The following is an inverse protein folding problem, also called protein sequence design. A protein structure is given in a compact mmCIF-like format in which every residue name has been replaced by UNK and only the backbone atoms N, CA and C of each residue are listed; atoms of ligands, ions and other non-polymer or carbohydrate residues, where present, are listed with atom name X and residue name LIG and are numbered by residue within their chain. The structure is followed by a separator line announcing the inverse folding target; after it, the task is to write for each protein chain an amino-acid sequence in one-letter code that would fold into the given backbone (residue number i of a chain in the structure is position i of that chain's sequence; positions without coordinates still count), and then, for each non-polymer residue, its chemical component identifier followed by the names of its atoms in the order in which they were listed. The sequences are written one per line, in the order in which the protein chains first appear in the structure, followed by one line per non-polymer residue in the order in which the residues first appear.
data_IF_525867972339
#
_entry.id   IF_525867972339
#
_cell.length_a   1.000
_cell.length_b   1.000
_cell.length_c   1.000
_cell.angle_alpha   90.00
_cell.angle_beta   90.00
_cell.angle_gamma   90.00
#
_symmetry.space_group_name_H-M   'P 1'
#
loop_
_entity.id
_entity.type
_entity.pdbx_description
1 polymer ?
#
# COMPACT_ATOMS: atom_id res chain seq x y z
N UNK A 1 17.68 15.37 4.83
CA UNK A 1 17.03 13.98 4.48
C UNK A 1 16.69 14.43 3.26
N UNK A 2 17.22 12.75 2.46
CA UNK A 2 16.88 13.12 0.84
C UNK A 2 15.13 12.43 1.22
N UNK A 3 14.25 13.18 0.55
CA UNK A 3 13.16 12.65 -0.09
C UNK A 3 13.52 11.27 -1.03
N UNK A 4 12.95 10.06 -0.86
CA UNK A 4 12.99 9.34 -2.27
C UNK A 4 12.06 9.81 -2.92
N UNK A 5 12.36 9.63 -3.91
CA UNK A 5 11.60 9.69 -5.14
C UNK A 5 9.90 9.25 -5.28
N UNK A 6 9.25 10.24 -5.59
CA UNK A 6 8.11 9.61 -5.04
C UNK A 6 7.23 9.10 -6.23
N UNK A 7 6.98 7.73 -6.68
CA UNK A 7 6.39 6.84 -7.77
C UNK A 7 4.75 7.16 -7.19
N UNK A 8 4.09 7.45 -8.77
CA UNK A 8 2.52 7.28 -8.34
C UNK A 8 2.26 6.36 -9.48
N UNK A 9 1.44 5.24 -9.06
CA UNK A 9 0.98 4.15 -10.11
C UNK A 9 -0.24 4.34 -10.16
N UNK A 10 -1.49 3.78 -11.17
CA UNK A 10 -2.35 3.84 -11.35
C UNK A 10 -2.96 2.03 -11.29
N UNK A 11 -3.74 1.67 -10.80
CA UNK A 11 -4.53 0.67 -11.15
C UNK A 11 -5.91 0.78 -11.06
N UNK A 12 -6.88 -0.69 -11.68
CA UNK A 12 -7.96 -0.18 -12.04
C UNK A 12 -8.77 -1.69 -10.93
N UNK A 13 -9.27 -1.22 -10.05
CA UNK A 13 -9.72 -2.24 -8.95
C UNK A 13 -11.95 -1.85 -9.35
N UNK A 14 -12.35 -2.83 -9.14
CA UNK A 14 -13.87 -2.63 -9.10
C UNK A 14 -14.56 -1.58 -7.81
N UNK A 15 -15.36 -0.83 -7.90
CA UNK A 15 -15.80 -0.22 -7.15
C UNK A 15 -16.14 -0.38 -6.00
N UNK A 16 -16.81 -1.99 -5.75
CA UNK A 16 -16.76 -2.36 -4.00
C UNK A 16 -15.59 -2.69 -3.57
N UNK A 17 -14.18 -3.21 -3.99
CA UNK A 17 -13.21 -3.18 -3.62
C UNK A 17 -12.81 -2.02 -3.08
N UNK A 18 -12.71 -0.75 -4.13
CA UNK A 18 -12.11 0.88 -3.43
C UNK A 18 -12.96 1.03 -2.23
N UNK A 19 -14.37 1.19 -2.40
CA UNK A 19 -15.20 1.48 -1.37
C UNK A 19 -14.73 0.62 0.11
N UNK A 20 -14.32 -0.36 0.01
CA UNK A 20 -14.15 -1.24 0.95
C UNK A 20 -12.42 -0.83 1.55
N UNK A 21 -11.63 -0.34 0.77
CA UNK A 21 -10.65 0.17 1.24
C UNK A 21 -10.77 1.60 1.86
N UNK A 22 -11.45 2.31 1.34
CA UNK A 22 -11.59 3.95 2.15
C UNK A 22 -12.28 3.67 3.21
N UNK A 23 -13.28 2.88 3.54
CA UNK A 23 -14.02 2.32 4.69
C UNK A 23 -12.67 1.85 5.62
N UNK A 24 -11.98 1.45 5.62
CA UNK A 24 -10.91 0.36 6.64
C UNK A 24 -9.93 1.94 6.70
N UNK A 25 -9.62 2.95 5.58
CA UNK A 25 -8.90 4.12 6.04
C UNK A 25 -9.34 5.21 6.56
N UNK A 26 -10.68 4.90 6.55
CA UNK A 26 -11.84 6.16 7.68
C UNK A 26 -11.55 5.72 9.08
N UNK A 27 -11.64 4.05 9.07
CA UNK A 27 -12.14 3.75 10.42
C UNK A 27 -10.67 3.66 11.71
N UNK A 28 -9.20 3.68 10.43
CA UNK A 28 -8.28 3.80 10.90
C UNK A 28 -7.91 5.29 10.93
N UNK A 29 -8.85 6.06 10.56
CA UNK A 29 -7.94 7.50 10.54
C UNK A 29 -6.56 7.41 10.20
N UNK A 30 -6.37 6.85 8.68
CA UNK A 30 -5.17 7.27 7.46
C UNK A 30 -5.49 7.18 6.35
N UNK A 31 -4.39 7.94 5.24
CA UNK A 31 -4.64 7.86 4.18
C UNK A 31 -4.93 6.62 3.51
N UNK A 32 -5.65 6.70 2.57
CA UNK A 32 -5.87 5.22 1.87
C UNK A 32 -4.87 4.80 0.77
N UNK A 33 -3.58 5.11 0.56
CA UNK A 33 -2.21 5.06 0.45
C UNK A 33 -1.44 4.52 1.21
N UNK A 34 -1.57 4.57 2.39
CA UNK A 34 -1.66 3.79 3.95
C UNK A 34 -1.89 2.71 3.77
N UNK A 35 -3.17 2.43 3.75
CA UNK A 35 -3.91 1.18 3.85
C UNK A 35 -3.40 0.03 2.54
N UNK A 36 -3.28 0.69 1.36
CA UNK A 36 -2.84 -0.17 0.05
C UNK A 36 -1.43 -0.69 0.57
N UNK A 37 -0.27 0.32 1.32
CA UNK A 37 1.18 -0.05 1.13
C UNK A 37 0.97 -0.87 2.53
N UNK A 38 0.15 -1.22 3.45
CA UNK A 38 0.62 -1.95 4.48
C UNK A 38 0.30 -3.31 3.91
N UNK A 39 -1.10 -3.75 3.17
CA UNK A 39 -1.51 -4.45 2.37
C UNK A 39 -0.14 -5.09 1.36
N UNK A 40 0.05 -4.33 0.48
CA UNK A 40 1.23 -5.04 -0.44
C UNK A 40 2.78 -5.45 0.64
N UNK A 41 3.21 -4.41 1.62
CA UNK A 41 3.92 -5.06 2.29
C UNK A 41 3.88 -6.68 2.74
N UNK A 42 2.96 -6.38 3.50
CA UNK A 42 2.23 -7.97 4.35
C UNK A 42 1.93 -9.17 3.49
N UNK A 43 1.74 -8.58 2.06
CA UNK A 43 1.50 -9.52 0.82
C UNK A 43 2.56 -9.91 0.36
N UNK A 44 3.84 -8.87 -0.33
CA UNK A 44 5.24 -9.43 -0.44
C UNK A 44 5.82 -10.10 1.07
N UNK A 45 6.00 -10.00 2.24
CA UNK A 45 6.78 -10.72 3.16
C UNK A 45 6.04 -12.50 3.13
N UNK A 46 4.54 -12.47 3.40
CA UNK A 46 4.05 -13.58 3.03
C UNK A 46 4.13 -14.36 1.86
N UNK A 47 4.73 -14.00 1.28
CA UNK A 47 5.61 -14.67 -0.18
C UNK A 47 6.69 -15.10 -0.52
N UNK A 48 7.61 -14.44 0.70
CA UNK A 48 8.93 -14.43 1.00
C UNK A 48 9.74 -13.52 0.07
N UNK A 49 8.97 -12.14 -0.27
CA UNK A 49 9.58 -11.07 -0.57
C UNK A 49 10.42 -10.44 0.29
N UNK A 50 11.82 -10.94 1.03
CA UNK A 50 12.33 -10.21 1.79
C UNK A 50 12.82 -9.21 1.17
N UNK A 51 13.21 -7.67 1.93
CA UNK A 51 14.27 -6.64 1.46
C UNK A 51 15.48 -7.06 1.40
N UNK A 52 16.20 -7.59 -0.16
CA UNK A 52 17.30 -7.94 -0.34
C UNK A 52 18.20 -6.71 -0.05
N UNK A 53 18.92 -6.27 1.14
CA UNK A 53 20.18 -5.97 0.80
C UNK A 53 21.30 -5.39 0.38
N UNK A 54 20.84 -5.36 -1.35
CA UNK A 54 22.29 -4.71 -2.17
C UNK A 54 22.22 -3.07 -2.66
N UNK A 55 22.55 -2.56 -1.42
CA UNK A 55 23.30 -1.13 -1.77
C UNK A 55 24.75 -1.74 -1.32
#
# INVERSE_FOLDING_TARGET
MQEGKKIVVSVRLKEELVSKIDQIARENNVPRSEVIMKALVWYMEKRGYTRNNHL
#
